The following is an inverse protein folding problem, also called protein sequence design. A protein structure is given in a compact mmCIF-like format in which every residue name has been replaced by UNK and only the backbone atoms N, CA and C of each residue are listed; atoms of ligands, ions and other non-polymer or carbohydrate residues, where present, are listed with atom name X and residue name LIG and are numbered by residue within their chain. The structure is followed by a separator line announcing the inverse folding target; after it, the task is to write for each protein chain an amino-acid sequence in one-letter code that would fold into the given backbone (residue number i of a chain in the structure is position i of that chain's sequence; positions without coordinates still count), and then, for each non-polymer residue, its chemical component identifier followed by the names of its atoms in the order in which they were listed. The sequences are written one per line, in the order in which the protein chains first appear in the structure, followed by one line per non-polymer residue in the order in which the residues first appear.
data_IF_993638898552
#
_entry.id   IF_993638898552
#
_cell.length_a   1.000
_cell.length_b   1.000
_cell.length_c   1.000
_cell.angle_alpha   90.00
_cell.angle_beta   90.00
_cell.angle_gamma   90.00
#
_symmetry.space_group_name_H-M   'P 1'
#
loop_
_entity.id
_entity.type
_entity.pdbx_description
1 polymer ?
#
# COMPACT_ATOMS: atom_id res chain seq x y z
N UNK A 1 -22.71 -19.61 -3.01
CA UNK A 1 -21.70 -19.80 -2.94
C UNK A 1 -20.94 -19.94 -3.53
N UNK A 2 -20.69 -21.04 -4.85
CA UNK A 2 -19.52 -20.84 -5.96
C UNK A 2 -18.87 -19.19 -6.33
N UNK A 3 -19.94 -18.20 -6.42
CA UNK A 3 -19.60 -16.44 -6.89
C UNK A 3 -18.60 -16.25 -5.67
N UNK A 4 -18.57 -16.31 -4.44
CA UNK A 4 -17.84 -15.81 -3.53
C UNK A 4 -16.53 -16.58 -3.44
N UNK A 5 -16.47 -17.70 -3.34
CA UNK A 5 -15.52 -18.75 -3.34
C UNK A 5 -14.50 -18.15 -4.64
N UNK A 6 -15.61 -18.03 -6.16
CA UNK A 6 -14.75 -17.54 -7.48
C UNK A 6 -14.23 -16.01 -7.07
N UNK A 7 -14.72 -15.31 -6.84
CA UNK A 7 -14.30 -13.93 -5.80
C UNK A 7 -12.93 -14.01 -5.69
N UNK A 8 -12.93 -14.58 -4.37
CA UNK A 8 -11.46 -14.92 -3.88
C UNK A 8 -10.13 -15.37 -4.58
N UNK A 9 -10.05 -15.96 -4.99
CA UNK A 9 -9.29 -16.94 -6.13
C UNK A 9 -8.88 -15.67 -6.89
N UNK A 10 -9.79 -15.21 -7.73
CA UNK A 10 -9.69 -13.69 -8.67
C UNK A 10 -8.85 -13.11 -7.83
N UNK A 11 -9.14 -12.54 -6.67
CA UNK A 11 -8.47 -11.62 -5.57
C UNK A 11 -6.95 -11.91 -5.19
N UNK A 12 -7.34 -12.91 -5.09
CA UNK A 12 -5.27 -14.04 -4.32
C UNK A 12 -4.48 -13.73 -6.29
N UNK A 13 -5.12 -14.17 -6.85
CA UNK A 13 -4.16 -13.96 -8.28
C UNK A 13 -3.82 -12.76 -8.40
N UNK A 14 -4.89 -11.72 -8.41
CA UNK A 14 -4.20 -10.29 -8.41
C UNK A 14 -3.34 -9.58 -7.59
N UNK A 15 -3.66 -10.29 -6.62
CA UNK A 15 -2.33 -9.88 -5.20
C UNK A 15 -0.97 -10.43 -5.62
N UNK A 16 -1.17 -11.95 -6.27
CA UNK A 16 0.39 -12.47 -6.41
C UNK A 16 0.76 -11.51 -7.86
N UNK A 17 -0.16 -11.27 -8.92
CA UNK A 17 0.81 -10.59 -10.01
C UNK A 17 0.80 -9.27 -9.49
N UNK A 18 0.50 -8.65 -8.66
CA UNK A 18 0.88 -7.48 -7.97
C UNK A 18 2.07 -7.12 -7.12
N UNK A 19 2.43 -8.55 -6.66
CA UNK A 19 4.16 -8.75 -6.27
C UNK A 19 4.83 -9.15 -7.39
N UNK A 20 4.60 -9.97 -8.36
CA UNK A 20 5.45 -10.64 -9.31
C UNK A 20 6.02 -9.89 -10.00
N UNK A 21 4.75 -8.73 -10.66
CA UNK A 21 5.18 -7.94 -11.82
C UNK A 21 6.34 -6.75 -11.42
N UNK A 22 6.19 -6.04 -10.30
CA UNK A 22 7.25 -5.06 -9.93
C UNK A 22 8.74 -5.96 -9.60
N UNK A 23 8.62 -7.33 -8.48
CA UNK A 23 9.72 -8.20 -8.76
C UNK A 23 10.11 -8.27 -10.26
N UNK A 24 9.95 -8.58 -10.84
CA UNK A 24 10.39 -8.73 -12.78
C UNK A 24 10.77 -7.47 -12.93
N UNK A 25 10.08 -6.34 -13.22
CA UNK A 25 10.04 -5.13 -13.56
C UNK A 25 11.34 -4.23 -12.87
N UNK A 26 10.84 -3.70 -11.70
CA UNK A 26 11.71 -3.26 -10.70
C UNK A 26 13.22 -3.18 -11.06
N UNK A 27 14.08 -4.47 -10.91
CA UNK A 27 15.38 -4.88 -11.40
C UNK A 27 15.76 -4.05 -12.78
N UNK A 28 15.09 -4.46 -13.59
CA UNK A 28 15.07 -3.54 -15.33
C UNK A 28 15.22 -2.37 -15.12
N UNK A 29 13.89 -1.78 -14.62
CA UNK A 29 13.96 -0.44 -14.89
C UNK A 29 14.93 0.40 -13.90
N UNK A 30 15.27 0.09 -12.55
CA UNK A 30 16.44 0.20 -12.34
C UNK A 30 17.35 0.52 -13.06
N UNK A 31 18.27 -0.90 -13.70
CA UNK A 31 18.86 -0.64 -14.53
C UNK A 31 19.07 0.14 -16.03
N UNK A 32 18.46 0.33 -16.29
CA UNK A 32 17.91 0.88 -17.35
C UNK A 32 17.49 2.66 -17.80
N UNK A 33 16.82 2.75 -16.22
CA UNK A 33 16.53 4.26 -16.30
C UNK A 33 17.30 4.73 -15.13
N UNK A 34 17.71 3.87 -14.55
CA UNK A 34 18.55 4.85 -13.27
C UNK A 34 18.05 5.33 -12.21
N UNK A 35 18.08 5.53 -10.71
CA UNK A 35 17.61 6.17 -10.49
C UNK A 35 16.85 7.81 -10.45
N UNK A 36 17.54 8.15 -11.25
CA UNK A 36 16.91 9.70 -11.56
C UNK A 36 15.86 9.57 -12.21
N UNK A 37 15.96 8.26 -13.19
CA UNK A 37 14.35 8.25 -14.38
C UNK A 37 13.30 7.63 -13.67
N UNK A 38 13.70 6.62 -12.82
CA UNK A 38 13.15 6.43 -11.68
C UNK A 38 12.00 7.36 -10.87
N UNK A 39 12.91 8.23 -10.39
CA UNK A 39 12.51 9.66 -9.56
C UNK A 39 11.25 10.23 -10.10
N UNK A 40 11.58 10.70 -11.54
CA UNK A 40 11.32 11.80 -12.66
C UNK A 40 9.87 11.10 -12.62
N UNK A 41 9.74 9.85 -13.16
CA UNK A 41 8.26 9.09 -12.85
C UNK A 41 7.60 9.43 -11.35
N UNK A 42 8.13 8.85 -10.14
CA UNK A 42 7.59 8.73 -9.30
C UNK A 42 6.76 10.18 -8.47
N UNK A 43 8.26 11.31 -8.63
CA UNK A 43 7.54 12.26 -8.33
C UNK A 43 6.36 12.88 -8.98
N UNK A 44 6.61 12.68 -10.11
CA UNK A 44 5.52 13.36 -11.13
C UNK A 44 4.15 12.49 -10.77
N UNK A 45 4.09 11.38 -10.47
CA UNK A 45 2.76 10.20 -10.23
C UNK A 45 1.97 10.40 -8.67
N UNK A 46 3.26 10.74 -7.68
CA UNK A 46 3.05 11.03 -6.37
C UNK A 46 2.13 12.58 -6.52
N UNK A 47 2.44 13.37 -7.13
CA UNK A 47 1.78 14.79 -7.34
C UNK A 47 0.50 14.37 -7.84
N UNK A 48 0.53 13.73 -9.08
CA UNK A 48 -1.18 13.73 -9.38
C UNK A 48 -1.61 12.48 -8.79
N UNK A 49 -1.36 11.74 -7.69
CA UNK A 49 -1.80 10.98 -6.84
C UNK A 49 -2.68 11.99 -5.58
N UNK A 50 -1.99 12.66 -5.35
CA UNK A 50 -2.49 13.94 -4.61
C UNK A 50 -3.45 14.83 -5.23
N UNK A 51 -3.18 15.36 -6.49
CA UNK A 51 -4.32 15.75 -7.36
C UNK A 51 -5.96 15.03 -7.11
N UNK A 52 -5.51 13.62 -7.53
CA UNK A 52 -6.97 12.57 -7.44
C UNK A 52 -7.40 12.23 -6.76
N UNK A 53 -7.18 12.68 -5.37
CA UNK A 53 -8.08 12.28 -4.35
C UNK A 53 -8.79 13.30 -4.38
N UNK A 54 -8.88 14.63 -4.83
CA UNK A 54 -9.78 15.33 -4.83
C UNK A 54 -10.83 15.24 -5.96
N UNK A 55 -10.86 14.60 -6.60
CA UNK A 55 -11.51 13.79 -7.44
C UNK A 55 -12.38 13.35 -7.08
N UNK A 56 -11.86 12.10 -6.54
CA UNK A 56 -12.50 10.75 -6.16
C UNK A 56 -12.75 10.63 -4.05
N UNK A 57 -12.71 11.44 -3.75
CA UNK A 57 -13.06 12.84 -2.30
C UNK A 57 -13.09 11.01 -1.55
N UNK A 58 -14.06 10.36 -0.70
CA UNK A 58 -14.40 9.17 -0.25
C UNK A 58 -15.10 8.15 -1.18
N UNK A 59 -15.27 8.46 -2.65
CA UNK A 59 -15.66 7.63 -3.41
C UNK A 59 -15.92 6.11 -3.36
N UNK A 60 -14.35 5.25 -2.62
CA UNK A 60 -14.51 4.32 -3.09
C UNK A 60 -15.21 3.68 -2.17
N UNK A 61 -15.08 4.31 -0.89
CA UNK A 61 -16.34 3.36 0.27
C UNK A 61 -17.52 4.30 -0.13
N UNK A 62 -18.13 5.19 -0.49
CA UNK A 62 -19.31 6.15 -0.37
C UNK A 62 -20.12 5.30 -1.54
N UNK A 63 -19.86 5.26 -2.68
CA UNK A 63 -20.44 4.92 -3.86
C UNK A 63 -20.60 3.50 -3.81
N UNK A 64 -19.48 2.41 -3.36
CA UNK A 64 -19.92 1.42 -3.42
C UNK A 64 -20.85 0.88 -1.97
N UNK A 65 -21.30 1.65 -1.03
CA UNK A 65 -21.83 0.82 -0.23
C UNK A 65 -23.72 1.65 -0.60
N UNK A 66 -23.59 3.04 -1.48
CA UNK A 66 -24.76 3.32 -1.96
C UNK A 66 -25.23 2.45 -3.17
N UNK A 67 -24.36 2.26 -4.29
CA UNK A 67 -24.73 1.13 -5.31
C UNK A 67 -25.20 -0.32 -4.06
N UNK A 68 -24.35 -0.78 -3.62
CA UNK A 68 -24.93 -2.12 -2.85
C UNK A 68 -26.01 -1.89 -2.31
N UNK A 69 -26.63 -0.49 -1.36
CA UNK A 69 -27.98 -0.49 -1.09
C UNK A 69 -29.39 -0.26 -2.08
N UNK A 70 -29.07 -0.28 -3.39
CA UNK A 70 -29.62 -0.29 -5.19
C UNK A 70 -29.38 -1.05 -5.70
N UNK A 71 -28.77 -1.93 -5.82
CA UNK A 71 -28.18 -2.95 -6.68
C UNK A 71 -29.48 -3.40 -7.81
N UNK A 72 -30.22 -4.19 -6.73
CA UNK A 72 -31.35 -4.55 -7.37
C UNK A 72 -32.99 -4.22 -8.01
N UNK A 73 -32.54 -2.77 -7.89
CA UNK A 73 -33.80 -1.55 -8.68
C UNK A 73 -32.83 -0.86 -9.52
N UNK A 74 -32.70 -1.61 -10.83
CA UNK A 74 -32.28 -0.51 -11.92
C UNK A 74 -32.33 0.42 -12.49
N UNK A 75 -33.43 1.30 -11.83
CA UNK A 75 -33.68 2.36 -12.71
C UNK A 75 -33.18 3.65 -11.12
N UNK A 76 -32.90 3.01 -9.50
CA UNK A 76 -32.65 3.91 -8.57
C UNK A 76 -31.69 3.25 -8.88
N UNK A 77 -30.33 2.58 -9.09
CA UNK A 77 -29.05 2.26 -9.28
C UNK A 77 -28.72 3.23 -10.72
N UNK A 78 -29.67 3.12 -11.35
CA UNK A 78 -28.96 4.33 -12.46
C UNK A 78 -29.14 5.55 -12.30
N UNK A 79 -30.02 6.14 -11.71
CA UNK A 79 -29.81 7.96 -11.10
C UNK A 79 -29.10 7.88 -10.10
N UNK A 80 -28.59 6.86 -8.99
CA UNK A 80 -27.58 6.81 -8.49
C UNK A 80 -26.30 6.69 -9.38
N UNK A 81 -25.95 5.98 -9.75
CA UNK A 81 -24.96 6.29 -10.46
C UNK A 81 -24.78 7.56 -11.00
N UNK A 82 -25.93 7.58 -12.09
CA UNK A 82 -25.52 9.36 -12.67
C UNK A 82 -25.20 10.20 -11.88
N UNK A 83 -25.54 10.69 -10.43
CA UNK A 83 -25.70 11.25 -9.43
C UNK A 83 -24.51 11.88 -8.92
N UNK A 84 -24.23 10.18 -8.25
CA UNK A 84 -22.25 10.38 -8.04
C UNK A 84 -21.64 10.64 -8.95
N UNK A 85 -21.40 10.11 -10.32
CA UNK A 85 -20.42 10.83 -11.63
C UNK A 85 -20.66 12.11 -11.46
N UNK A 86 -21.42 12.44 -11.94
CA UNK A 86 -21.57 13.76 -12.21
C UNK A 86 -21.13 15.02 -11.02
N UNK A 87 -21.15 14.50 -10.10
CA UNK A 87 -20.45 14.91 -8.98
C UNK A 87 -18.63 15.01 -9.02
N UNK A 88 -18.88 13.46 -9.16
CA UNK A 88 -16.81 13.33 -9.82
C UNK A 88 -16.42 13.68 -10.96
N UNK A 89 -17.35 13.98 -11.98
CA UNK A 89 -16.90 14.33 -13.18
C UNK A 89 -16.75 15.83 -12.91
N UNK A 90 -17.82 16.85 -12.38
CA UNK A 90 -17.22 18.38 -12.24
C UNK A 90 -15.88 18.50 -11.16
N UNK A 91 -16.39 18.03 -9.62
CA UNK A 91 -14.96 18.12 -9.27
C UNK A 91 -13.55 17.42 -10.09
N UNK A 92 -13.98 16.50 -11.36
CA UNK A 92 -12.60 15.92 -11.67
C UNK A 92 -12.15 17.21 -12.80
N UNK A 93 -13.31 18.46 -13.48
CA UNK A 93 -12.90 19.34 -14.89
C UNK A 93 -12.43 20.27 -13.79
N UNK A 94 -12.31 20.62 -12.20
CA UNK A 94 -11.72 21.84 -11.69
C UNK A 94 -10.27 21.23 -11.17
N UNK A 95 -10.68 20.13 -10.56
CA UNK A 95 -9.29 19.75 -10.30
C UNK A 95 -8.23 19.63 -11.28
N UNK A 96 -8.47 18.79 -12.32
CA UNK A 96 -7.64 18.57 -13.34
C UNK A 96 -7.60 20.26 -14.20
N UNK A 97 -8.37 20.93 -14.57
CA UNK A 97 -8.29 21.87 -14.48
C UNK A 97 -6.82 22.96 -13.87
N UNK A 98 -6.61 22.73 -12.53
CA UNK A 98 -5.77 22.64 -11.28
C UNK A 98 -4.24 22.18 -11.93
N UNK A 99 -4.71 20.88 -12.03
CA UNK A 99 -3.19 20.20 -11.87
C UNK A 99 -2.59 20.90 -13.19
N UNK A 100 -3.35 21.21 -14.63
CA UNK A 100 -3.04 21.71 -15.57
C UNK A 100 -2.09 23.11 -15.54
N UNK A 101 -2.91 23.88 -14.50
CA UNK A 101 -1.82 25.37 -13.96
C UNK A 101 -0.81 24.58 -13.15
N UNK A 102 -0.81 23.90 -12.59
CA UNK A 102 0.40 23.27 -11.65
C UNK A 102 1.64 23.02 -13.05
N UNK A 103 1.18 22.28 -14.04
CA UNK A 103 2.10 21.90 -15.19
C UNK A 103 2.23 22.79 -15.24
N UNK A 104 2.08 24.01 -15.60
CA UNK A 104 2.54 25.37 -16.86
C UNK A 104 3.37 26.11 -15.71
N UNK A 105 2.98 26.42 -14.47
CA UNK A 105 3.38 27.20 -13.82
C UNK A 105 4.50 26.74 -12.36
N UNK A 106 4.42 25.53 -12.05
CA UNK A 106 4.59 25.36 -10.94
C UNK A 106 5.73 23.96 -11.46
N UNK A 107 5.52 23.31 -12.12
CA UNK A 107 6.51 21.79 -12.46
C UNK A 107 7.86 21.81 -13.21
N UNK A 108 8.63 21.08 -12.33
CA UNK A 108 10.02 21.64 -13.10
C UNK A 108 10.49 21.23 -14.55
N UNK A 109 9.79 19.91 -14.33
CA UNK A 109 9.61 19.54 -15.70
C UNK A 109 8.40 19.26 -16.30
N UNK A 110 7.53 19.90 -17.02
CA UNK A 110 6.63 20.31 -17.66
C UNK A 110 6.22 18.77 -18.04
N UNK A 111 6.85 18.30 -18.90
CA UNK A 111 6.42 16.99 -19.82
C UNK A 111 6.27 15.75 -19.46
N UNK A 112 7.04 15.20 -18.43
CA UNK A 112 6.35 14.44 -17.56
C UNK A 112 5.24 14.26 -16.45
N UNK A 113 5.51 15.46 -15.74
CA UNK A 113 4.50 16.05 -15.12
C UNK A 113 2.77 15.76 -16.03
N UNK A 114 2.58 16.57 -17.29
CA UNK A 114 1.49 16.41 -18.62
C UNK A 114 1.31 15.20 -18.83
N UNK A 115 2.60 14.06 -18.80
CA UNK A 115 2.04 12.66 -19.47
C UNK A 115 1.59 12.51 -18.09
N UNK A 116 2.18 12.41 -16.49
CA UNK A 116 0.95 11.76 -15.78
C UNK A 116 -0.29 12.28 -14.97
N UNK A 117 -0.31 13.50 -15.63
CA UNK A 117 -1.27 13.82 -15.70
C UNK A 117 -2.86 13.24 -16.53
N UNK A 118 -2.18 12.47 -17.34
CA UNK A 118 -3.48 11.29 -17.84
C UNK A 118 -4.01 10.50 -17.16
N UNK A 119 -3.26 10.49 -15.62
CA UNK A 119 -3.59 9.64 -14.30
C UNK A 119 -4.81 10.69 -13.66
N UNK A 120 -4.72 11.65 -13.47
CA UNK A 120 -5.75 12.86 -13.15
C UNK A 120 -6.66 12.46 -13.87
N UNK A 121 -6.72 13.16 -15.17
CA UNK A 121 -7.76 12.63 -16.10
C UNK A 121 -8.29 11.26 -16.38
N UNK A 122 -7.93 10.31 -16.00
CA UNK A 122 -8.20 8.87 -15.93
C UNK A 122 -9.13 8.51 -14.73
N UNK A 123 -8.85 9.34 -13.40
CA UNK A 123 -9.35 9.28 -12.37
C UNK A 123 -10.96 9.92 -12.30
N UNK A 124 -11.12 10.85 -13.46
CA UNK A 124 -12.75 11.36 -13.68
C UNK A 124 -13.24 10.26 -14.57
N UNK A 125 -12.74 9.01 -14.49
CA UNK A 125 -13.63 7.86 -15.51
C UNK A 125 -13.69 6.83 -14.30
N UNK A 126 -12.96 7.14 -13.43
CA UNK A 126 -12.90 5.91 -12.44
C UNK A 126 -13.89 5.70 -11.70
N UNK A 127 -14.74 4.50 -12.25
CA UNK A 127 -15.72 3.64 -11.90
C UNK A 127 -16.23 2.84 -10.80
N UNK A 128 -14.92 2.46 -10.60
CA UNK A 128 -14.54 1.15 -9.68
C UNK A 128 -15.45 0.73 -8.35
N UNK A 129 -15.89 2.08 -8.35
CA UNK A 129 -16.97 2.04 -6.36
C UNK A 129 -18.31 1.17 -7.15
N UNK A 130 -18.86 1.47 -8.35
CA UNK A 130 -19.97 1.14 -9.11
C UNK A 130 -19.74 -0.66 -8.77
N UNK A 131 -18.81 -1.14 -9.80
CA UNK A 131 -18.36 -2.31 -9.60
C UNK A 131 -17.82 -3.09 -8.29
N UNK A 132 -17.75 -2.68 -7.21
CA UNK A 132 -17.47 -3.11 -6.04
C UNK A 132 -18.81 -3.35 -5.67
N UNK A 133 -20.02 -2.25 -5.62
CA UNK A 133 -21.37 -2.25 -5.12
C UNK A 133 -21.89 -3.61 -5.81
N UNK A 134 -21.97 -3.98 -7.01
CA UNK A 134 -22.45 -4.81 -8.12
C UNK A 134 -21.82 -6.29 -7.59
N UNK A 135 -20.56 -6.23 -7.14
CA UNK A 135 -19.65 -7.29 -6.71
C UNK A 135 -19.22 -7.96 -7.65
N UNK A 136 -18.94 -6.83 -8.70
CA UNK A 136 -18.12 -8.08 -9.78
C UNK A 136 -16.91 -8.01 -10.32
N UNK A 137 -15.99 -8.20 -8.78
CA UNK A 137 -14.60 -8.04 -8.43
C UNK A 137 -13.70 -8.89 -9.65
N UNK A 138 -14.82 -10.34 -9.77
CA UNK A 138 -13.78 -10.87 -11.04
C UNK A 138 -13.32 -10.16 -12.58
N UNK A 139 -14.41 -9.22 -12.39
CA UNK A 139 -13.92 -8.40 -14.00
C UNK A 139 -12.68 -7.39 -13.55
N UNK A 140 -13.36 -6.52 -12.35
CA UNK A 140 -12.01 -5.42 -12.21
C UNK A 140 -10.82 -6.70 -11.64
N UNK A 141 -10.60 -8.09 -11.59
CA UNK A 141 -9.38 -8.51 -11.30
C UNK A 141 -8.81 -9.09 -12.57
N UNK A 142 -9.45 -9.34 -13.29
CA UNK A 142 -8.79 -10.00 -14.75
C UNK A 142 -8.51 -8.86 -15.52
N UNK A 143 -9.17 -7.96 -15.71
CA UNK A 143 -8.53 -6.48 -16.55
C UNK A 143 -7.58 -6.28 -15.93
N UNK A 144 -7.62 -5.68 -14.34
CA UNK A 144 -6.35 -5.07 -13.78
C UNK A 144 -4.36 -5.68 -14.11
N UNK A 145 -4.97 -7.20 -13.73
CA UNK A 145 -3.86 -8.13 -14.27
C UNK A 145 -3.65 -7.89 -15.33
N UNK A 146 -4.40 -8.39 -16.86
CA UNK A 146 -3.95 -8.07 -18.31
C UNK A 146 -2.97 -6.52 -18.58
N UNK A 147 -4.10 -5.36 -18.31
CA UNK A 147 -3.40 -4.27 -18.13
C UNK A 147 -2.36 -4.34 -17.45
N UNK A 148 -1.81 -5.06 -16.09
CA UNK A 148 -0.38 -4.92 -16.11
C UNK A 148 0.55 -5.52 -16.81
N UNK A 149 0.08 -6.36 -16.99
CA UNK A 149 1.11 -7.77 -18.06
C UNK A 149 1.38 -7.28 -19.26
N UNK A 150 0.01 -6.44 -19.75
CA UNK A 150 0.86 -5.39 -21.48
C UNK A 150 1.77 -4.25 -20.74
N UNK A 151 1.70 -3.60 -19.93
CA UNK A 151 2.17 -2.70 -19.00
C UNK A 151 3.79 -3.05 -19.50
N UNK A 152 3.08 -4.23 -18.23
CA UNK A 152 5.29 -4.95 -18.16
C UNK A 152 5.85 -5.18 -19.87
N UNK A 153 4.86 -5.60 -20.59
CA UNK A 153 5.32 -5.79 -21.89
C UNK A 153 5.82 -4.85 -22.75
N UNK A 154 5.19 -3.53 -22.85
CA UNK A 154 5.34 -2.36 -23.38
C UNK A 154 6.43 -2.01 -22.59
N UNK A 155 6.78 -1.95 -21.41
CA UNK A 155 7.77 -1.54 -20.60
C UNK A 155 9.16 -2.22 -21.19
N UNK A 156 9.11 -3.46 -21.62
CA UNK A 156 10.33 -4.20 -21.76
C UNK A 156 10.80 -4.05 -22.79
N UNK A 157 9.57 -3.76 -24.20
CA UNK A 157 9.70 -3.32 -25.49
C UNK A 157 9.90 -1.88 -25.74
N UNK A 158 10.27 -0.62 -25.35
CA UNK A 158 10.04 0.61 -25.09
C UNK A 158 10.81 1.19 -24.35
N UNK A 159 11.46 0.70 -23.33
CA UNK A 159 12.21 1.41 -22.26
C UNK A 159 13.44 0.32 -22.27
N UNK A 160 14.67 1.09 -23.28
CA UNK A 160 15.85 0.31 -23.28
C UNK A 160 17.06 1.31 -22.80
N UNK A 161 16.67 2.62 -22.82
CA UNK A 161 17.70 3.44 -22.02
C UNK A 161 17.32 4.59 -21.28
N UNK A 162 18.44 5.01 -20.69
CA UNK A 162 17.98 6.14 -19.50
C UNK A 162 17.19 7.26 -20.33
N UNK A 163 17.27 7.61 -21.30
CA UNK A 163 17.07 8.87 -22.44
C UNK A 163 15.10 7.88 -22.29
N UNK A 164 14.54 6.84 -21.92
CA UNK A 164 13.20 6.71 -22.37
C UNK A 164 12.69 6.93 -21.15
N UNK A 165 13.26 7.58 -20.24
CA UNK A 165 12.20 7.92 -18.97
C UNK A 165 10.50 8.65 -19.47
N UNK A 166 10.73 9.36 -20.30
CA UNK A 166 9.17 10.05 -21.15
C UNK A 166 8.56 8.55 -21.69
N UNK A 167 9.22 7.91 -22.47
CA UNK A 167 9.00 6.80 -23.02
C UNK A 167 8.07 5.82 -21.55
N UNK A 168 8.78 5.52 -20.61
CA UNK A 168 8.53 5.16 -19.31
C UNK A 168 7.27 5.75 -18.47
N UNK A 169 7.18 7.07 -19.07
CA UNK A 169 5.57 8.28 -18.36
C UNK A 169 4.65 7.44 -18.93
N UNK A 170 4.78 7.37 -20.65
CA UNK A 170 3.90 7.63 -21.45
C UNK A 170 2.77 6.47 -21.20
N UNK A 171 3.94 5.48 -21.02
CA UNK A 171 3.40 3.43 -21.04
C UNK A 171 2.55 3.47 -20.33
N UNK A 172 3.22 4.26 -18.27
CA UNK A 172 1.79 4.16 -17.73
C UNK A 172 0.92 5.35 -17.38
N UNK A 173 1.29 6.24 -18.39
CA UNK A 173 0.31 7.18 -18.58
C UNK A 173 -1.22 6.27 -19.21
N UNK A 174 -1.05 6.23 -20.54
CA UNK A 174 -1.76 5.05 -21.38
C UNK A 174 -2.45 4.18 -20.47
N UNK A 175 -1.75 3.60 -19.63
CA UNK A 175 -1.79 1.98 -18.95
C UNK A 175 -3.73 2.60 -17.99
N UNK A 176 -3.30 3.96 -17.07
CA UNK A 176 -4.28 4.30 -16.24
C UNK A 176 -5.25 4.65 -17.18
N UNK A 177 -5.28 5.67 -18.43
CA UNK A 177 -6.56 5.57 -18.77
C UNK A 177 -7.22 4.76 -19.81
N UNK A 178 -6.41 3.59 -20.01
CA UNK A 178 -6.78 1.82 -20.61
C UNK A 178 -7.89 1.44 -19.24
N UNK A 179 -7.20 1.77 -18.34
CA UNK A 179 -7.74 1.05 -16.97
C UNK A 179 -8.82 1.12 -16.89
N UNK A 180 -9.31 2.56 -16.98
CA UNK A 180 -10.58 3.26 -16.73
C UNK A 180 -11.73 3.30 -17.39
N UNK A 181 -11.20 3.66 -18.91
CA UNK A 181 -12.02 3.19 -19.83
C UNK A 181 -12.60 2.20 -20.34
N UNK A 182 -12.03 0.69 -20.01
CA UNK A 182 -12.31 -0.57 -20.38
C UNK A 182 -13.33 -0.59 -19.28
N UNK A 183 -13.78 0.32 -18.26
CA UNK A 183 -15.03 -0.23 -17.19
C UNK A 183 -16.54 0.24 -18.15
N UNK A 184 -16.27 1.16 -18.81
CA UNK A 184 -17.24 2.27 -19.25
C UNK A 184 -18.20 1.42 -20.39
N UNK A 185 -17.92 0.17 -21.26
CA UNK A 185 -18.25 -0.64 -21.87
C UNK A 185 -19.89 -1.14 -21.27
N UNK A 186 -19.54 -1.52 -19.98
CA UNK A 186 -20.35 -2.17 -19.20
C UNK A 186 -21.17 -1.42 -19.14
N UNK A 187 -21.08 -0.20 -18.64
CA UNK A 187 -22.02 1.07 -18.31
C UNK A 187 -22.99 1.34 -19.25
N UNK A 188 -22.34 1.66 -20.70
CA UNK A 188 -23.40 2.21 -21.64
C UNK A 188 -24.15 1.27 -21.50
N UNK A 189 -23.98 -0.66 -21.18
CA UNK A 189 -24.75 -1.78 -22.11
C UNK A 189 -26.12 -1.68 -20.75
N UNK A 190 -25.57 -0.95 -19.32
CA UNK A 190 -26.73 -2.16 -18.34
C UNK A 190 -26.62 -0.39 -17.40
N UNK A 191 -26.48 0.46 -17.33
CA UNK A 191 -26.81 1.85 -16.80
C UNK A 191 -27.36 2.82 -17.93
N UNK A 192 -28.75 2.85 -17.22
CA UNK A 192 -29.56 3.64 -18.73
C UNK A 192 -29.46 5.03 -18.02
N UNK A 193 -29.65 6.10 -18.70
CA UNK A 193 -29.60 7.64 -18.75
C UNK A 193 -30.52 8.14 -18.73
N UNK A 194 -30.71 8.69 -17.46
CA UNK A 194 -32.28 9.47 -16.39
C UNK A 194 -32.27 10.50 -16.17
N UNK A 195 -32.95 11.61 -16.02
CA UNK A 195 -32.89 12.44 -15.61
C UNK A 195 -32.79 13.08 -14.21
N UNK A 196 -31.24 14.03 -14.05
CA UNK A 196 -31.32 14.34 -12.26
C UNK A 196 -31.04 15.15 -12.23
N UNK A 197 -31.80 15.82 -11.23
CA UNK A 197 -31.41 17.38 -10.20
C UNK A 197 -30.84 17.59 -9.24
N UNK A 198 -30.49 18.75 -9.45
CA UNK A 198 -29.15 19.54 -8.37
C UNK A 198 -29.13 18.77 -6.99
N UNK A 199 -30.56 18.29 -6.82
CA UNK A 199 -30.46 17.76 -5.34
C UNK A 199 -30.20 16.64 -5.30
N UNK A 200 -30.32 15.66 -6.27
CA UNK A 200 -29.79 14.17 -6.55
C UNK A 200 -27.97 14.33 -6.30
N UNK A 201 -27.25 15.70 -6.50
CA UNK A 201 -25.52 15.43 -6.92
C UNK A 201 -25.32 15.90 -5.41
N UNK A 202 -26.06 16.83 -5.29
CA UNK A 202 -25.46 17.46 -3.60
C UNK A 202 -25.53 16.70 -2.70
N UNK A 203 -26.67 16.02 -2.14
CA UNK A 203 -27.18 15.28 -1.46
C UNK A 203 -25.40 14.08 -0.99
N UNK A 204 -24.86 13.85 -2.20
CA UNK A 204 -24.02 12.66 -2.20
C UNK A 204 -22.42 14.03 -1.43
N UNK A 205 -22.72 15.17 -1.64
CA UNK A 205 -21.23 15.76 -1.28
C UNK A 205 -21.13 15.07 0.16
N UNK A 206 -21.63 16.04 0.67
CA UNK A 206 -21.77 16.02 2.47
C UNK A 206 -21.09 14.31 3.22
N UNK A 207 -22.04 13.59 2.53
CA UNK A 207 -21.03 12.05 3.37
C UNK A 207 -20.32 11.61 2.97
N UNK A 208 -19.79 12.20 1.50
CA UNK A 208 -18.65 11.88 0.74
C UNK A 208 -17.47 13.00 1.25
N UNK A 209 -17.42 14.16 1.64
CA UNK A 209 -17.04 14.97 2.19
C UNK A 209 -16.14 14.15 3.19
N UNK A 210 -16.80 13.52 4.12
CA UNK A 210 -16.80 13.03 5.41
C UNK A 210 -15.85 11.76 5.50
N UNK A 211 -16.40 10.88 4.72
CA UNK A 211 -14.94 10.15 4.52
C UNK A 211 -13.89 10.56 4.18
N UNK A 212 -14.08 11.44 3.32
CA UNK A 212 -12.96 12.14 2.68
C UNK A 212 -11.59 12.66 3.02
N UNK A 213 -11.99 12.62 5.14
CA UNK A 213 -11.49 13.35 5.86
C UNK A 213 -10.36 12.13 6.18
N UNK A 214 -10.37 10.97 5.85
CA UNK A 214 -9.61 9.53 6.46
C UNK A 214 -8.79 9.52 5.11
N UNK A 215 -9.21 9.40 4.15
CA UNK A 215 -8.89 9.86 2.46
C UNK A 215 -7.40 10.57 2.58
N UNK A 216 -7.53 11.92 2.97
CA UNK A 216 -6.96 12.78 2.71
C UNK A 216 -5.67 12.50 3.71
N UNK A 217 -6.25 12.08 4.80
CA UNK A 217 -4.70 11.80 5.94
C UNK A 217 -4.03 10.78 5.28
N UNK A 218 -4.60 9.40 5.49
CA UNK A 218 -3.34 8.37 4.84
C UNK A 218 -3.38 8.48 2.92
N UNK A 219 -3.90 9.65 2.43
CA UNK A 219 -2.65 9.42 0.85
C UNK A 219 -1.83 10.48 1.33
N UNK A 220 -1.85 11.77 2.44
CA UNK A 220 -0.56 12.61 2.90
C UNK A 220 0.57 11.70 2.92
N UNK A 221 0.37 10.73 4.06
CA UNK A 221 1.71 10.20 4.31
C UNK A 221 1.96 9.46 3.49
N UNK A 222 1.42 8.96 2.46
CA UNK A 222 1.60 7.62 1.78
C UNK A 222 2.12 8.50 0.53
N UNK A 223 1.51 9.32 -0.25
CA UNK A 223 2.69 10.06 -1.23
C UNK A 223 3.49 11.46 -1.09
N UNK A 224 3.46 12.18 0.48
CA UNK A 224 3.65 13.23 0.56
C UNK A 224 5.78 13.17 0.89
N UNK A 225 6.16 12.03 1.33
CA UNK A 225 7.72 11.85 1.01
C UNK A 225 8.13 12.04 -0.02
N UNK A 226 7.44 11.46 -1.29
CA UNK A 226 8.04 11.59 -2.48
C UNK A 226 7.92 13.15 -3.07
N UNK A 227 7.20 13.33 -2.93
CA UNK A 227 6.68 14.96 -3.29
C UNK A 227 7.32 16.06 -2.51
N UNK A 228 7.40 15.55 -1.05
CA UNK A 228 8.79 16.36 -0.21
C UNK A 228 10.06 16.16 -0.53
N UNK A 229 10.73 14.92 -0.80
CA UNK A 229 11.61 14.99 -1.27
C UNK A 229 12.42 15.29 -3.39
N UNK A 230 11.29 15.27 -3.94
CA UNK A 230 11.95 15.79 -5.42
C UNK A 230 11.56 17.11 -5.22
N UNK A 231 11.12 17.68 -4.39
CA UNK A 231 10.55 19.47 -4.27
C UNK A 231 11.53 20.08 -3.13
N UNK A 232 12.49 19.34 -2.33
CA UNK A 232 13.56 19.65 -1.18
C UNK A 232 14.63 19.33 -1.97
N UNK A 233 15.26 18.20 -2.53
CA UNK A 233 16.41 17.18 -2.79
C UNK A 233 16.49 17.07 -4.35
N UNK A 234 16.64 16.02 -4.72
CA UNK A 234 16.37 15.80 -5.98
C UNK A 234 15.68 14.45 -6.31
N UNK A 235 15.24 14.59 -7.79
CA UNK A 235 14.53 13.21 -8.62
C UNK A 235 15.32 11.85 -7.69
N UNK A 236 16.45 12.06 -7.79
CA UNK A 236 17.16 10.59 -7.51
C UNK A 236 17.73 9.89 -6.11
N UNK A 237 17.21 10.66 -5.50
CA UNK A 237 16.60 10.94 -4.13
C UNK A 237 15.66 9.98 -3.86
N UNK A 238 14.36 10.77 -4.79
CA UNK A 238 12.79 10.08 -5.01
C UNK A 238 13.38 8.56 -5.56
N UNK A 239 13.76 8.52 -6.45
CA UNK A 239 14.01 7.24 -7.17
C UNK A 239 14.70 5.86 -5.90
N UNK A 240 15.75 6.57 -5.47
CA UNK A 240 16.28 5.33 -4.22
C UNK A 240 15.19 5.17 -3.19
N UNK A 241 14.40 6.29 -2.82
CA UNK A 241 13.07 6.14 -2.09
C UNK A 241 12.04 5.16 -2.69
N UNK A 242 11.39 5.24 -3.81
CA UNK A 242 10.25 4.45 -4.58
C UNK A 242 10.89 2.82 -4.69
N UNK A 243 12.21 2.91 -5.20
CA UNK A 243 12.69 1.59 -5.13
C UNK A 243 12.84 0.72 -3.83
N UNK A 244 13.01 0.99 -2.74
CA UNK A 244 12.86 0.79 -1.83
C UNK A 244 11.94 0.43 -1.06
N UNK A 245 10.62 1.31 -1.26
CA UNK A 245 9.31 0.97 -0.60
C UNK A 245 8.80 0.14 -1.22
N UNK A 246 9.10 -0.27 -2.93
CA UNK A 246 8.74 -1.46 -3.95
C UNK A 246 9.22 -2.44 -3.25
N UNK A 247 10.09 -2.63 -2.63
CA UNK A 247 10.33 -4.24 -2.16
C UNK A 247 9.92 -3.94 -0.65
N UNK A 248 9.85 -3.33 -0.10
CA UNK A 248 8.82 -3.32 1.17
C UNK A 248 7.61 -3.45 1.41
N UNK A 249 7.26 -2.84 -0.07
CA UNK A 249 5.41 -3.13 0.11
C UNK A 249 5.16 -4.27 -0.46
N UNK A 250 6.32 -5.80 -0.13
CA UNK A 250 5.59 -6.30 -0.75
C UNK A 250 5.51 -7.86 0.66
N UNK A 251 6.06 -7.66 2.08
CA UNK A 251 5.73 -7.90 3.24
C UNK A 251 4.53 -7.47 3.44
N UNK A 252 4.60 -6.12 3.47
CA UNK A 252 3.15 -5.46 4.00
C UNK A 252 1.96 -5.83 3.03
N UNK A 253 2.20 -5.77 1.90
CA UNK A 253 0.97 -6.70 1.14
C UNK A 253 0.10 -7.98 1.70
N UNK A 254 1.02 -9.03 1.77
CA UNK A 254 0.56 -10.15 2.66
C UNK A 254 0.56 -9.68 3.81
N UNK A 255 0.43 -8.90 4.56
CA UNK A 255 0.13 -8.65 6.08
C UNK A 255 -1.06 -7.71 6.03
N UNK A 256 -1.07 -7.24 4.81
CA UNK A 256 -2.93 -6.39 5.09
C UNK A 256 -3.71 -7.43 4.14
N UNK A 257 -3.30 -8.02 3.25
CA UNK A 257 -4.30 -9.76 2.85
C UNK A 257 -4.72 -10.00 4.06
N UNK A 258 -4.10 -10.88 4.88
CA UNK A 258 -4.32 -11.25 6.28
C UNK A 258 -5.26 -10.51 7.07
N UNK A 259 -5.05 -9.33 7.33
CA UNK A 259 -6.47 -8.11 7.89
C UNK A 259 -7.48 -8.49 7.45
N UNK A 260 -7.67 -8.73 5.58
CA UNK A 260 -9.23 -8.15 4.93
C UNK A 260 -9.66 -9.78 5.23
N UNK A 261 -8.89 -10.96 5.09
CA UNK A 261 -9.21 -12.08 5.24
C UNK A 261 -10.08 -12.38 6.81
N UNK A 262 -9.37 -11.69 7.35
CA UNK A 262 -9.72 -11.94 9.07
C UNK A 262 -10.68 -11.11 9.93
N UNK A 263 -10.67 -9.62 8.58
CA UNK A 263 -12.57 -8.65 9.41
C UNK A 263 -13.28 -8.91 9.59
N UNK A 264 -14.14 -9.93 8.76
CA UNK A 264 -15.18 -10.50 8.36
C UNK A 264 -15.71 -11.26 9.38
N UNK A 265 -14.77 -11.91 9.99
CA UNK A 265 -14.62 -12.81 11.36
C UNK A 265 -14.56 -12.23 12.47
N UNK A 266 -13.41 -11.66 12.71
CA UNK A 266 -13.42 -10.45 13.73
C UNK A 266 -14.98 -10.04 14.36
N UNK A 267 -15.44 -9.40 12.75
CA UNK A 267 -16.93 -8.62 13.03
C UNK A 267 -17.81 -9.30 13.67
N UNK A 268 -17.81 -10.43 13.26
CA UNK A 268 -18.92 -11.33 13.45
C UNK A 268 -18.95 -11.94 15.29
N UNK A 269 -17.54 -12.09 15.40
CA UNK A 269 -17.29 -12.52 16.64
C UNK A 269 -17.29 -11.42 17.73
N UNK A 270 -16.91 -10.17 17.35
CA UNK A 270 -17.28 -8.90 18.08
C UNK A 270 -18.52 -8.58 18.42
N UNK A 271 -19.35 -8.78 17.26
CA UNK A 271 -21.02 -8.83 17.23
C UNK A 271 -21.44 -9.35 18.63
N UNK A 272 -20.85 -10.93 18.58
CA UNK A 272 -21.73 -11.38 19.71
C UNK A 272 -21.08 -11.57 21.19
N UNK A 273 -19.99 -10.61 21.13
CA UNK A 273 -19.46 -10.33 22.60
C UNK A 273 -18.58 -11.34 22.92
N UNK A 274 -18.31 -12.35 22.06
CA UNK A 274 -17.18 -13.77 22.44
C UNK A 274 -16.14 -13.28 22.79
N UNK A 275 -15.25 -13.39 24.05
CA UNK A 275 -14.20 -13.82 24.49
C UNK A 275 -13.21 -14.27 23.34
N UNK A 276 -13.55 -15.14 22.45
CA UNK A 276 -12.58 -15.84 21.55
C UNK A 276 -11.91 -14.63 20.51
N UNK A 277 -12.76 -13.78 20.91
CA UNK A 277 -12.25 -12.47 19.72
C UNK A 277 -11.21 -12.24 19.82
N UNK A 278 -10.45 -11.70 21.38
CA UNK A 278 -9.10 -11.41 22.13
C UNK A 278 -8.76 -12.52 21.53
N UNK A 279 -8.80 -13.69 21.61
CA UNK A 279 -7.66 -15.19 21.66
C UNK A 279 -7.63 -15.30 20.03
N UNK A 280 -8.32 -14.84 18.94
CA UNK A 280 -8.23 -14.41 17.30
C UNK A 280 -7.04 -13.69 17.28
N UNK A 281 -7.39 -11.94 17.93
CA UNK A 281 -6.48 -11.04 17.89
C UNK A 281 -4.89 -11.47 18.06
N UNK A 282 -5.01 -12.21 19.52
CA UNK A 282 -3.50 -12.39 20.35
C UNK A 282 -2.85 -13.66 19.22
N UNK A 283 -3.25 -14.37 18.78
CA UNK A 283 -2.89 -15.23 17.32
C UNK A 283 -2.26 -14.48 15.90
N UNK A 284 -3.18 -13.62 15.96
CA UNK A 284 -2.77 -12.95 14.44
C UNK A 284 -1.66 -12.26 15.12
N UNK A 285 -1.67 -11.04 16.13
CA UNK A 285 -0.60 -10.50 16.39
C UNK A 285 0.42 -11.22 16.04
N UNK A 286 0.65 -12.46 17.27
CA UNK A 286 1.91 -13.07 17.14
C UNK A 286 2.29 -13.55 14.93
N UNK A 287 1.37 -13.65 14.72
CA UNK A 287 1.77 -14.60 13.52
C UNK A 287 2.43 -13.06 12.67
N UNK A 288 1.40 -11.99 12.39
CA UNK A 288 2.00 -10.74 11.84
C UNK A 288 3.17 -10.39 12.34
N UNK A 289 3.29 -10.25 13.87
CA UNK A 289 4.53 -9.80 14.34
C UNK A 289 6.26 -11.32 13.84
N UNK A 290 5.54 -12.16 13.97
CA UNK A 290 6.67 -13.49 13.65
C UNK A 290 7.35 -13.30 11.71
N UNK A 291 5.93 -13.08 11.06
CA UNK A 291 6.17 -12.47 9.61
C UNK A 291 6.99 -11.35 9.18
N UNK A 292 6.25 -10.51 9.81
CA UNK A 292 7.10 -9.13 9.42
C UNK A 292 9.07 -8.94 9.94
N UNK A 293 8.29 -9.47 11.21
CA UNK A 293 9.85 -9.10 11.72
C UNK A 293 10.83 -10.20 10.72
N UNK A 294 10.58 -11.16 11.01
CA UNK A 294 11.50 -12.28 10.24
C UNK A 294 11.90 -11.62 8.58
N UNK A 295 11.05 -11.14 7.81
CA UNK A 295 11.34 -10.69 6.46
C UNK A 295 12.20 -9.24 6.53
N UNK A 296 11.80 -8.60 7.31
CA UNK A 296 12.36 -6.85 7.57
C UNK A 296 13.64 -7.03 8.01
N UNK A 297 14.07 -7.89 9.27
CA UNK A 297 15.27 -7.93 9.85
C UNK A 297 15.90 -8.82 8.31
N UNK A 298 15.80 -9.96 8.16
CA UNK A 298 16.15 -11.00 6.67
C UNK A 298 16.71 -9.78 5.88
N UNK A 299 15.96 -9.26 5.23
CA UNK A 299 16.24 -8.41 4.06
C UNK A 299 17.43 -7.15 4.68
N UNK A 300 16.67 -7.01 5.69
CA UNK A 300 17.95 -5.99 6.31
C UNK A 300 19.44 -6.35 6.71
N UNK A 301 19.43 -7.91 6.25
CA UNK A 301 20.52 -8.66 6.84
C UNK A 301 21.19 -8.82 5.79
N UNK A 302 20.74 -8.68 4.45
CA UNK A 302 21.18 -9.28 3.22
C UNK A 302 21.18 -8.76 2.24
N UNK A 303 21.04 -7.12 3.18
CA UNK A 303 20.82 -5.71 2.13
C UNK A 303 22.18 -5.02 1.45
N UNK A 304 23.46 -5.34 1.91
CA UNK A 304 24.46 -5.06 0.98
C UNK A 304 24.57 -5.72 -0.11
N UNK A 305 24.46 -7.20 0.00
CA UNK A 305 25.09 -7.98 -1.29
C UNK A 305 23.49 -8.57 -2.12
N UNK A 306 21.79 -7.90 -1.51
CA UNK A 306 20.97 -7.90 -2.46
C UNK A 306 21.15 -7.04 -3.13
N UNK A 307 20.89 -5.52 -2.87
CA UNK A 307 20.95 -4.55 -3.28
C UNK A 307 21.26 -4.19 -4.81
N UNK A 308 22.80 -4.04 -4.62
CA UNK A 308 23.68 -4.45 -5.85
C UNK A 308 23.28 -5.48 -6.74
N UNK A 309 22.91 -6.76 -6.50
CA UNK A 309 22.56 -8.00 -7.21
C UNK A 309 21.09 -7.86 -7.92
N UNK A 310 20.21 -6.59 -6.96
CA UNK A 310 18.45 -6.65 -7.32
C UNK A 310 18.85 -5.61 -8.58
N UNK A 311 19.54 -4.27 -8.10
CA UNK A 311 19.08 -3.12 -8.81
C UNK A 311 20.23 -2.66 -9.55
N UNK A 312 21.64 -3.31 -9.43
CA UNK A 312 22.93 -2.64 -10.01
C UNK A 312 23.39 -2.01 -9.63
N UNK A 313 24.68 -1.79 -9.97
CA UNK A 313 25.57 -0.50 -9.25
C UNK A 313 25.18 1.20 -9.02
N UNK A 314 25.54 1.76 -7.87
CA UNK A 314 24.84 2.91 -7.84
C UNK A 314 23.98 3.20 -7.08
N UNK A 315 23.68 1.61 -5.93
CA UNK A 315 22.51 1.78 -5.51
C UNK A 315 22.60 1.20 -3.61
N UNK A 316 24.67 1.98 -3.19
CA UNK A 316 24.15 1.89 -2.13
C UNK A 316 23.84 3.04 -0.99
N UNK A 317 22.80 3.51 -1.19
CA UNK A 317 22.06 4.43 -0.47
C UNK A 317 20.96 3.83 -0.29
N UNK A 318 20.29 2.90 -1.05
CA UNK A 318 19.27 1.63 -0.67
C UNK A 318 19.24 0.38 0.14
N UNK A 319 20.94 0.54 0.59
CA UNK A 319 21.22 -0.24 1.85
C UNK A 319 20.73 0.76 3.28
N UNK A 320 21.14 1.99 2.99
CA UNK A 320 20.42 2.57 4.10
C UNK A 320 19.15 2.79 4.75
N UNK A 321 18.42 2.94 3.16
CA UNK A 321 17.18 3.63 3.37
C UNK A 321 16.65 1.49 3.64
N UNK A 322 17.25 0.30 3.52
CA UNK A 322 16.83 -0.51 3.56
C UNK A 322 16.75 -0.60 5.42
N UNK A 323 17.74 -0.45 6.19
CA UNK A 323 17.76 -0.36 7.59
C UNK A 323 16.84 0.88 8.26
N UNK A 324 16.77 1.34 7.81
CA UNK A 324 15.83 2.39 8.58
C UNK A 324 14.39 2.25 7.80
N UNK A 325 13.50 1.96 6.62
CA UNK A 325 12.52 1.71 6.43
C UNK A 325 11.73 0.21 6.61
N UNK A 326 12.67 -0.65 6.59
CA UNK A 326 11.72 -1.70 6.93
C UNK A 326 11.60 -2.19 8.71
N UNK A 327 11.71 -1.38 9.36
CA UNK A 327 11.04 -1.61 10.65
C UNK A 327 9.90 -0.82 10.37
N UNK A 328 9.55 -0.12 9.91
CA UNK A 328 8.36 0.08 9.88
C UNK A 328 7.07 -0.41 9.35
N UNK A 329 7.45 -2.14 8.61
CA UNK A 329 6.68 -2.80 8.06
C UNK A 329 5.74 -3.80 9.34
N UNK A 330 7.30 -3.75 10.46
CA UNK A 330 6.83 -4.32 11.94
C UNK A 330 5.62 -3.69 12.76
N UNK A 331 5.72 -1.79 12.72
CA UNK A 331 4.95 -1.24 13.51
C UNK A 331 3.41 -1.48 12.32
N UNK A 332 3.66 -0.97 10.76
CA UNK A 332 2.34 -1.08 10.10
C UNK A 332 1.47 -2.54 10.47
N UNK A 333 2.48 -3.88 10.73
CA UNK A 333 1.28 -5.38 11.23
C UNK A 333 0.98 -5.22 11.67
N UNK A 334 1.68 -4.53 13.29
CA UNK A 334 0.90 -4.47 13.95
C UNK A 334 -0.44 -3.56 14.42
N UNK A 335 -0.36 -2.22 13.94
CA UNK A 335 -1.37 -1.50 13.59
C UNK A 335 -2.35 -2.41 12.50
N UNK A 336 -2.24 -3.17 11.53
CA UNK A 336 -3.56 -3.37 10.54
C UNK A 336 -3.82 -4.53 11.50
N UNK A 337 -3.53 -5.83 12.47
CA UNK A 337 -4.39 -6.26 13.26
C UNK A 337 -4.76 -5.55 14.00
N UNK A 338 -4.98 -4.36 14.60
CA UNK A 338 -5.44 -3.79 15.59
C UNK A 338 -7.16 -3.13 14.66
N UNK A 339 -6.14 -2.23 13.70
CA UNK A 339 -7.08 -1.76 12.98
C UNK A 339 -8.47 -2.49 12.28
N UNK A 340 -7.96 -3.82 11.61
CA UNK A 340 -8.54 -4.61 10.96
C UNK A 340 -9.63 -5.56 11.55
N UNK A 341 -9.17 -6.18 12.94
CA UNK A 341 -9.51 -7.09 14.38
C UNK A 341 -10.17 -6.57 15.32
N UNK A 342 -9.75 -5.39 15.52
CA UNK A 342 -10.24 -4.75 16.76
C UNK A 342 -11.37 -3.12 16.87
N UNK A 343 -10.48 -2.50 15.77
CA UNK A 343 -10.92 -0.81 15.68
C UNK A 343 -11.92 -0.99 14.70
N UNK A 344 -11.89 -1.48 14.01
CA UNK A 344 -13.43 -1.73 12.61
C UNK A 344 -14.33 -2.37 13.24
N UNK A 345 -14.30 -4.03 13.66
CA UNK A 345 -15.36 -4.72 14.07
C UNK A 345 -16.19 -3.46 15.41
N UNK A 346 -15.41 -2.98 16.35
CA UNK A 346 -15.90 -1.97 17.29
C UNK A 346 -16.88 -0.58 16.93
N UNK A 347 -16.54 -0.44 15.74
CA UNK A 347 -16.67 0.83 15.04
C UNK A 347 -16.36 1.74 15.95
N UNK A 348 -14.66 1.80 16.36
CA UNK A 348 -14.03 2.70 16.76
C UNK A 348 -13.24 3.56 15.62
N UNK A 349 -14.20 3.93 14.56
CA UNK A 349 -13.63 5.00 13.39
C UNK A 349 -12.76 5.79 13.59
N UNK A 350 -13.07 6.67 14.70
CA UNK A 350 -12.59 7.87 15.22
C UNK A 350 -11.13 8.07 15.31
N UNK A 351 -10.66 6.70 16.21
CA UNK A 351 -9.79 6.29 16.21
C UNK A 351 -8.97 6.09 15.28
N UNK A 352 -8.94 5.06 14.11
CA UNK A 352 -8.38 4.97 13.49
C UNK A 352 -8.17 6.62 12.41
N UNK A 353 -9.50 7.04 12.33
CA UNK A 353 -9.18 8.68 11.61
C UNK A 353 -7.81 9.32 12.03
N UNK A 354 -8.54 9.22 13.51
CA UNK A 354 -7.19 10.14 14.18
C UNK A 354 -6.12 10.09 14.30
N UNK A 355 -5.74 8.40 14.21
CA UNK A 355 -4.34 8.12 14.38
C UNK A 355 -3.63 8.57 12.66
N UNK A 356 -4.46 8.44 11.85
CA UNK A 356 -3.98 8.47 10.76
C UNK A 356 -3.35 10.16 10.30
N UNK A 357 -4.37 10.84 11.20
CA UNK A 357 -4.03 12.35 11.13
C UNK A 357 -2.52 12.58 11.92
N UNK A 358 -2.42 12.36 13.04
CA UNK A 358 -1.21 11.68 13.50
C UNK A 358 -0.13 11.59 12.84
N UNK A 359 -0.05 10.24 12.28
CA UNK A 359 0.56 10.05 11.48
C UNK A 359 0.79 10.74 9.81
N UNK A 360 -0.34 11.78 9.63
CA UNK A 360 0.41 12.85 8.11
C UNK A 360 1.20 14.15 9.01
N UNK A 361 0.56 14.34 10.20
CA UNK A 361 1.55 15.28 11.23
C UNK A 361 3.05 15.09 11.15
N UNK A 362 3.16 13.98 11.87
CA UNK A 362 4.60 13.66 12.09
C UNK A 362 5.33 13.57 10.64
N UNK A 363 4.64 12.87 9.63
CA UNK A 363 5.56 13.16 8.40
C UNK A 363 5.76 14.36 7.85
N UNK A 364 5.12 15.24 7.95
CA UNK A 364 5.36 16.66 7.05
C UNK A 364 6.63 17.40 8.20
N UNK A 365 6.13 16.99 9.77
CA UNK A 365 7.11 17.40 10.62
C UNK A 365 9.05 16.78 10.16
N UNK A 366 8.83 15.58 10.56
CA UNK A 366 9.88 15.10 10.54
C UNK A 366 10.63 14.90 9.15
N UNK A 367 9.99 15.12 8.17
CA UNK A 367 10.41 15.17 6.62
C UNK A 367 10.95 16.90 6.61
N UNK A 368 10.43 17.69 7.08
CA UNK A 368 10.57 18.95 6.68
C UNK A 368 11.93 19.19 7.41
N UNK A 369 12.14 18.35 8.26
CA UNK A 369 13.67 18.87 9.22
C UNK A 369 14.52 17.46 8.96
N UNK A 370 14.24 16.63 8.52
CA UNK A 370 15.47 15.46 8.45
C UNK A 370 15.91 15.23 6.46
N UNK A 371 14.99 15.71 5.74
CA UNK A 371 15.15 16.00 4.44
C UNK A 371 16.45 16.43 4.08
N UNK A 372 16.54 17.35 4.21
CA UNK A 372 17.16 18.40 4.05
C UNK A 372 18.74 18.60 4.59
N UNK A 373 18.74 17.79 5.65
CA UNK A 373 19.79 16.73 6.06
C UNK A 373 20.45 15.47 5.94
N UNK A 374 19.39 14.38 5.09
CA UNK A 374 19.80 13.26 4.97
C UNK A 374 18.97 12.55 3.87
N UNK A 375 18.40 13.56 3.36
CA UNK A 375 17.54 12.91 1.81
C UNK A 375 16.95 11.99 2.10
N UNK A 376 16.61 10.87 0.85
CA UNK A 376 15.95 9.68 1.10
C UNK A 376 15.75 9.04 2.40
N UNK A 377 16.68 8.76 3.13
CA UNK A 377 16.83 8.16 4.47
C UNK A 377 16.68 9.18 5.58
N UNK A 378 16.51 10.91 5.24
CA UNK A 378 15.31 11.56 6.12
C UNK A 378 14.50 11.19 5.91
N UNK A 379 13.84 10.94 4.35
CA UNK A 379 12.20 10.34 4.63
C UNK A 379 11.69 9.07 4.72
N UNK A 380 12.79 8.17 4.86
CA UNK A 380 12.53 7.09 5.64
C UNK A 380 12.95 6.81 7.12
N UNK A 381 13.46 7.62 7.58
CA UNK A 381 12.92 7.82 9.41
C UNK A 381 11.85 8.50 9.19
N UNK A 382 11.40 9.40 8.52
CA UNK A 382 10.10 10.01 8.62
C UNK A 382 8.74 8.94 8.68
N UNK A 383 8.91 7.92 7.39
CA UNK A 383 7.83 7.15 7.82
C UNK A 383 7.75 6.23 8.66
N UNK A 384 9.38 5.79 9.28
CA UNK A 384 9.32 4.84 10.25
C UNK A 384 8.73 5.30 11.76
N UNK A 385 9.42 6.29 11.74
CA UNK A 385 7.96 7.11 12.78
C UNK A 385 6.84 7.72 12.86
N UNK A 386 6.31 7.58 11.46
CA UNK A 386 4.98 7.44 11.09
C UNK A 386 4.51 6.59 11.83
N UNK A 387 5.01 5.08 11.23
CA UNK A 387 4.22 4.17 11.76
C UNK A 387 4.16 3.63 12.88
N UNK A 388 5.04 3.87 13.44
CA UNK A 388 5.75 4.11 14.71
C UNK A 388 4.82 4.77 15.82
N UNK A 389 3.97 5.97 15.16
CA UNK A 389 3.21 7.05 15.56
C UNK A 389 1.79 6.04 15.64
N UNK A 390 1.83 5.94 14.64
CA UNK A 390 0.01 5.14 14.32
C UNK A 390 0.15 4.06 15.03
N UNK A 391 1.20 3.43 15.14
CA UNK A 391 1.15 1.66 15.71
C UNK A 391 0.58 2.15 17.30
N UNK A 392 1.41 2.95 17.60
CA UNK A 392 1.40 3.30 19.25
C UNK A 392 0.23 3.97 19.99
N UNK A 393 -0.51 5.08 19.01
CA UNK A 393 -1.55 5.65 19.05
C UNK A 393 -2.83 4.41 18.97
N UNK A 394 -2.75 4.18 18.47
CA UNK A 394 -3.62 2.49 18.09
C UNK A 394 -3.55 1.57 19.45
N UNK A 395 -2.74 0.96 19.59
CA UNK A 395 -2.22 0.49 20.41
C UNK A 395 -2.60 1.01 21.99
N UNK A 396 -2.60 2.52 21.98
CA UNK A 396 -2.47 2.55 23.58
C UNK A 396 -4.10 2.54 23.68
N UNK A 397 -4.86 2.76 22.42
CA UNK A 397 -6.45 3.47 22.58
C UNK A 397 -6.53 1.97 22.90
N UNK A 398 -6.17 0.62 22.68
CA UNK A 398 -6.73 -0.78 22.82
C UNK A 398 -5.91 -1.70 23.98
N UNK A 399 -5.69 -0.65 24.88
CA UNK A 399 -4.48 -1.57 25.49
C UNK A 399 -4.74 -1.86 26.79
N UNK A 400 -5.96 -2.41 27.08
CA UNK A 400 -6.67 -2.80 28.32
C UNK A 400 -7.03 -4.45 27.65
N UNK A 401 -6.92 -4.25 26.62
CA UNK A 401 -7.63 -5.34 25.57
C UNK A 401 -6.86 -6.68 24.91
N UNK A 402 -5.69 -5.94 24.52
CA UNK A 402 -4.56 -6.48 24.04
C UNK A 402 -3.07 -6.80 24.50
N UNK A 403 -2.63 -7.77 24.44
CA UNK A 403 -1.46 -8.05 25.06
C UNK A 403 -0.30 -7.32 24.31
N UNK A 404 0.17 -6.35 24.64
CA UNK A 404 1.54 -5.42 24.13
C UNK A 404 2.44 -6.25 24.19
N UNK A 405 3.18 -6.82 25.21
CA UNK A 405 4.15 -8.08 25.97
C UNK A 405 4.60 -8.44 24.64
N UNK A 406 3.41 -9.13 23.91
CA UNK A 406 4.28 -10.01 22.73
C UNK A 406 4.75 -9.71 21.48
N UNK A 407 4.26 -8.22 21.82
CA UNK A 407 5.02 -7.29 20.67
C UNK A 407 6.59 -7.37 20.58
N UNK A 408 7.23 -7.01 21.99
CA UNK A 408 8.32 -6.98 22.19
C UNK A 408 9.18 -7.94 21.98
N UNK A 409 8.60 -9.28 22.71
CA UNK A 409 9.62 -10.46 22.43
C UNK A 409 9.66 -10.86 21.03
N UNK A 410 8.88 -10.55 19.85
CA UNK A 410 8.77 -11.32 18.65
C UNK A 410 9.78 -10.00 17.65
N UNK A 411 9.92 -8.60 18.30
CA UNK A 411 11.25 -7.82 17.78
C UNK A 411 12.09 -7.93 18.15
N UNK A 412 12.61 -8.43 19.59
CA UNK A 412 13.95 -9.10 19.89
C UNK A 412 14.21 -10.28 19.31
N UNK A 413 13.50 -11.24 19.03
CA UNK A 413 13.74 -12.36 18.08
C UNK A 413 14.44 -11.65 16.70
N UNK A 414 13.76 -10.83 15.98
CA UNK A 414 14.13 -10.69 14.53
C UNK A 414 15.42 -9.64 15.03
N UNK A 415 15.57 -8.59 15.84
CA UNK A 415 17.07 -7.95 16.08
C UNK A 415 18.28 -8.98 16.04
N UNK A 416 17.83 -10.64 16.76
CA UNK A 416 18.70 -11.66 17.23
C UNK A 416 19.16 -11.34 15.82
N UNK A 417 18.49 -12.09 15.01
CA UNK A 417 18.79 -12.97 14.11
C UNK A 417 19.30 -11.87 12.59
N UNK A 418 18.94 -10.06 12.86
CA UNK A 418 19.71 -9.29 11.71
C UNK A 418 21.20 -9.13 12.58
N UNK A 419 21.31 -8.86 13.42
CA UNK A 419 22.91 -8.72 14.12
C UNK A 419 23.69 -9.73 13.82
N UNK A 420 23.42 -11.06 13.62
CA UNK A 420 24.57 -11.99 13.25
C UNK A 420 24.59 -11.94 11.83
N UNK A 421 22.86 -12.33 10.88
CA UNK A 421 23.96 -12.05 9.56
C UNK A 421 24.09 -11.12 9.13
N UNK A 422 23.87 -9.79 9.42
CA UNK A 422 24.56 -8.50 8.97
C UNK A 422 26.59 -8.54 9.49
N UNK A 423 26.60 -9.32 10.30
CA UNK A 423 28.05 -9.09 10.52
C UNK A 423 28.74 -10.17 9.99
N UNK A 424 28.05 -10.89 9.25
CA UNK A 424 28.85 -12.10 7.89
C UNK A 424 29.90 -11.53 7.64
N UNK A 425 30.56 -11.48 7.16
CA UNK A 425 31.56 -10.89 5.71
C UNK A 425 31.82 -12.10 5.14
N UNK A 426 31.24 -12.97 4.23
CA UNK A 426 31.55 -14.11 3.07
C UNK A 426 31.99 -13.27 1.90
N UNK A 427 33.32 -14.15 1.44
CA UNK A 427 34.25 -14.03 0.53
C UNK A 427 34.10 -14.72 -0.44
N UNK A 428 33.11 -15.07 -0.79
CA UNK A 428 32.59 -16.11 -1.78
C UNK A 428 31.38 -15.26 -2.87
N UNK A 429 31.02 -15.96 -4.00
CA UNK A 429 30.30 -15.92 -4.84
C UNK A 429 29.05 -14.99 -4.35
N UNK A 430 28.93 -13.72 -4.80
CA UNK A 430 27.39 -13.49 -4.32
C UNK A 430 25.77 -14.11 -4.03
N UNK A 431 25.37 -15.04 -5.34
CA UNK A 431 24.74 -15.56 -4.83
C UNK A 431 24.68 -16.92 -4.07
N UNK A 432 26.04 -17.59 -4.13
CA UNK A 432 26.29 -18.19 -2.78
C UNK A 432 26.12 -17.57 -1.63
N UNK A 433 26.86 -16.34 -0.98
CA UNK A 433 26.93 -15.58 0.23
C UNK A 433 25.32 -15.26 0.38
N UNK A 434 24.30 -14.84 -0.39
CA UNK A 434 22.79 -14.50 -0.38
C UNK A 434 22.01 -15.82 0.01
N UNK A 435 22.43 -16.82 -0.52
CA UNK A 435 22.00 -18.09 0.12
C UNK A 435 22.34 -18.44 1.00
N UNK A 436 23.39 -18.70 1.95
CA UNK A 436 24.15 -18.86 2.78
C UNK A 436 23.66 -17.29 3.99
N UNK A 437 23.34 -16.67 3.81
CA UNK A 437 22.97 -15.37 4.68
C UNK A 437 21.54 -16.09 4.89
N UNK A 438 20.62 -16.42 3.75
CA UNK A 438 19.40 -16.46 4.09
C UNK A 438 19.53 -17.60 4.94
N UNK A 439 20.21 -19.03 4.52
CA UNK A 439 19.83 -19.92 5.76
C UNK A 439 20.38 -20.10 6.84
N UNK A 440 21.55 -19.20 6.94
CA UNK A 440 21.75 -18.75 8.57
C UNK A 440 20.94 -18.16 9.22
N UNK A 441 20.22 -17.12 8.31
CA UNK A 441 19.09 -16.26 9.23
C UNK A 441 17.55 -16.99 9.59
N UNK A 442 17.09 -17.71 8.83
CA UNK A 442 16.11 -18.67 8.80
C UNK A 442 16.92 -19.67 10.00
N UNK A 443 17.71 -20.61 10.36
CA UNK A 443 18.27 -21.29 11.37
C UNK A 443 18.39 -20.53 12.75
N UNK A 444 18.69 -19.31 12.76
CA UNK A 444 19.14 -18.13 13.89
C UNK A 444 17.96 -17.75 14.29
N UNK A 445 17.08 -17.63 13.22
CA UNK A 445 15.48 -17.21 14.06
C UNK A 445 14.70 -18.09 14.59
N UNK A 446 15.12 -19.48 13.98
CA UNK A 446 14.00 -20.72 14.41
C UNK A 446 14.74 -21.01 15.54
N UNK A 447 15.86 -21.28 15.98
CA UNK A 447 16.55 -21.17 17.24
C UNK A 447 16.21 -19.85 18.31
N UNK A 448 16.66 -18.71 18.17
CA UNK A 448 16.51 -17.57 18.60
C UNK A 448 14.58 -17.72 19.20
N UNK A 449 13.74 -18.19 18.26
CA UNK A 449 12.29 -18.58 18.63
C UNK A 449 12.42 -19.71 19.35
N UNK A 450 12.92 -20.59 19.75
CA UNK A 450 13.00 -21.58 20.31
C UNK A 450 13.65 -21.36 21.57
N UNK A 451 14.54 -21.16 21.99
CA UNK A 451 14.91 -20.07 23.41
C UNK A 451 14.27 -19.44 24.03
N UNK A 452 13.57 -17.72 23.27
CA UNK A 452 12.82 -17.66 24.21
C UNK A 452 11.37 -18.28 24.32
N UNK A 453 10.94 -19.19 23.74
CA UNK A 453 10.06 -20.34 24.14
C UNK A 453 10.19 -21.10 25.20
N UNK A 454 11.29 -21.55 25.41
CA UNK A 454 11.89 -21.69 26.52
C UNK A 454 12.17 -20.99 27.85
N UNK A 455 12.85 -20.15 27.61
CA UNK A 455 12.76 -19.05 28.80
C UNK A 455 11.28 -18.58 28.95
N UNK A 456 10.28 -18.41 28.29
CA UNK A 456 8.69 -18.45 28.31
C UNK A 456 8.01 -18.80 28.88
N UNK A 457 8.84 -20.12 29.41
CA UNK A 457 7.98 -21.37 29.62
C UNK A 457 7.12 -22.18 29.15
N UNK A 458 7.05 -21.93 27.76
CA UNK A 458 5.54 -22.33 26.60
C UNK A 458 6.41 -23.12 25.87
N UNK A 459 5.37 -24.28 25.75
CA UNK A 459 5.93 -25.12 25.02
C UNK A 459 5.74 -25.13 23.66
N UNK A 460 6.69 -25.55 22.89
CA UNK A 460 6.66 -25.06 21.47
C UNK A 460 5.25 -25.90 20.38
N UNK A 461 4.91 -27.13 21.19
CA UNK A 461 4.07 -27.59 20.44
C UNK A 461 2.52 -26.85 20.64
N UNK A 462 2.37 -26.01 21.61
CA UNK A 462 1.42 -25.43 21.83
C UNK A 462 0.95 -23.84 20.43
N UNK A 463 2.58 -23.57 20.49
CA UNK A 463 2.63 -22.48 19.19
C UNK A 463 2.20 -23.21 17.78
N UNK A 464 2.92 -24.38 17.47
CA UNK A 464 2.05 -25.22 16.61
C UNK A 464 0.67 -25.31 16.40
N UNK A 465 0.12 -26.09 17.51
CA UNK A 465 -1.47 -26.38 17.99
C UNK A 465 -2.43 -24.86 17.56
N UNK A 466 -1.85 -23.58 17.45
CA UNK A 466 -2.27 -21.98 17.68
C UNK A 466 -2.95 -22.31 16.31
N UNK A 467 -1.93 -22.78 15.28
CA UNK A 467 -2.18 -22.36 13.69
C UNK A 467 -3.18 -23.61 13.27
N UNK A 468 -2.50 -24.20 13.84
CA UNK A 468 -3.42 -26.03 12.95
C UNK A 468 -4.68 -26.82 14.09
N UNK A 469 -5.11 -26.32 14.70
CA UNK A 469 -5.98 -26.33 15.55
C UNK A 469 -7.58 -26.47 14.69
N UNK A 470 -7.79 -27.87 13.66
CA UNK A 470 -8.78 -27.97 13.37
C UNK A 470 -10.27 -27.71 14.29
N UNK A 471 -11.24 -26.55 13.52
CA UNK A 471 -12.41 -26.26 13.82
C UNK A 471 -12.75 -27.48 14.62
#
# INVERSE_FOLDING_TARGET
MNSIKSNFIYSCIYQLVNICVPLVTTPYISRVLGADGVGVYSYNYSVAQLFSIFILLGLNNYGNREVASVRDDREKLSKTFWSIYCLQLFLGIVVSSSYLLYCFKLAEDMIPALLLGMYVISSCFDVNWLYFGIEKFKFISIRNVLIKLVNALALFAFVKSSRDTLNYCLIMGIGFIVTQFSLWPYILKNIKPVKIEMQDIVRHMKPNCILFITVIAVNIYKYMDKVMLGAMESYKEVGFYELSEKVISIPTSLITALGTVMLPRASYLAAKGDDKNNALIGRSVIFAMLFSSSISFGLMAISKDFIPLFYGDGYDRCVALFIVLLPSSIFLAFANVIRTQYLLPHNMDKCYVFSATIGAFVNVVVNTLLIPRYGSVGAGIGTTLVEFSVCFYQTYSVRKNINVKKLIENAIRGMVMFGIVFSMKLKINVYAAITIEIFVGVVTYFFALLLLLKVAKRNPKEMVSMFFEKR
#
